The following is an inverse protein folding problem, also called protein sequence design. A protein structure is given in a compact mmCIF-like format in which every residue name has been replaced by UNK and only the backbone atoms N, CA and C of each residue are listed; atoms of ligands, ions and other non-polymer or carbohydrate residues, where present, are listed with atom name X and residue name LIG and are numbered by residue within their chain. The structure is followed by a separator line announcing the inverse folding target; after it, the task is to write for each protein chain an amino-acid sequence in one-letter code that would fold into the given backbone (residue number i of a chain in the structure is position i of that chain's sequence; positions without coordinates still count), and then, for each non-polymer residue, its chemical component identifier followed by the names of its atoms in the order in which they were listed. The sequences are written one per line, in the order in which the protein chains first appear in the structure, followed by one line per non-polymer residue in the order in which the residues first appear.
data_IF_746082611178
#
_entry.id   IF_746082611178
#
_cell.length_a   1.000
_cell.length_b   1.000
_cell.length_c   1.000
_cell.angle_alpha   90.00
_cell.angle_beta   90.00
_cell.angle_gamma   90.00
#
_symmetry.space_group_name_H-M   'P 1'
#
loop_
_entity.id
_entity.type
_entity.pdbx_description
1 polymer ?
#
# COMPACT_ATOMS: atom_id res chain seq x y z
N UNK A 1 35.71 4.44 -14.19
CA UNK A 1 35.47 2.98 -13.25
C UNK A 1 35.75 2.21 -13.41
N UNK A 2 37.02 0.73 -13.49
CA UNK A 2 36.76 -0.36 -13.38
C UNK A 2 35.88 -0.71 -13.19
N UNK A 3 35.22 -1.63 -13.50
CA UNK A 3 34.03 -2.76 -13.27
C UNK A 3 34.80 -4.23 -13.06
N UNK A 4 35.30 -3.93 -11.67
CA UNK A 4 35.96 -5.70 -11.50
C UNK A 4 34.79 -6.57 -11.66
N UNK A 5 34.82 -7.42 -12.60
CA UNK A 5 33.58 -8.09 -12.68
C UNK A 5 34.15 -9.90 -11.92
N UNK A 6 34.77 -9.76 -11.15
CA UNK A 6 35.40 -10.91 -10.37
C UNK A 6 35.08 -11.64 -9.55
N UNK A 7 34.01 -11.30 -8.54
CA UNK A 7 33.19 -12.26 -7.59
C UNK A 7 31.88 -12.75 -7.72
N UNK A 8 31.12 -12.53 -8.61
CA UNK A 8 29.96 -13.32 -8.52
C UNK A 8 30.35 -14.92 -9.22
N UNK A 9 30.75 -15.82 -8.21
CA UNK A 9 30.71 -16.96 -8.35
C UNK A 9 29.18 -17.64 -9.32
N UNK A 10 29.12 -18.06 -10.51
CA UNK A 10 28.00 -18.32 -10.79
C UNK A 10 27.30 -18.98 -10.52
N UNK A 11 25.84 -19.39 -10.05
CA UNK A 11 25.02 -19.48 -9.34
C UNK A 11 24.63 -20.62 -9.95
N UNK A 12 24.86 -21.64 -8.54
CA UNK A 12 24.93 -23.46 -9.11
C UNK A 12 23.78 -23.45 -9.25
N UNK A 13 23.27 -23.91 -10.89
CA UNK A 13 21.72 -24.31 -11.03
C UNK A 13 21.96 -25.73 -10.56
N UNK A 14 22.71 -26.77 -10.51
CA UNK A 14 23.25 -27.97 -9.78
C UNK A 14 22.51 -29.00 -8.64
N UNK A 15 23.42 -27.61 -7.59
CA UNK A 15 23.36 -27.46 -6.50
C UNK A 15 21.72 -27.08 -5.83
N UNK A 16 21.05 -26.34 -6.69
CA UNK A 16 19.64 -25.60 -6.56
C UNK A 16 18.54 -26.37 -7.17
N UNK A 17 18.73 -27.59 -7.92
CA UNK A 17 17.78 -28.62 -8.76
C UNK A 17 17.82 -29.54 -7.35
N UNK A 18 18.77 -30.11 -7.04
CA UNK A 18 19.29 -30.86 -6.21
C UNK A 18 18.67 -30.65 -4.62
N UNK A 19 18.70 -29.61 -4.12
CA UNK A 19 18.07 -29.43 -2.58
C UNK A 19 16.93 -28.04 -2.56
N UNK A 20 16.50 -28.32 -3.72
CA UNK A 20 14.72 -27.90 -4.43
C UNK A 20 13.77 -28.33 -3.74
N UNK A 21 13.35 -27.94 -2.27
CA UNK A 21 11.96 -29.06 -2.51
C UNK A 21 10.85 -27.69 -2.18
N UNK A 22 9.93 -27.89 -3.66
CA UNK A 22 8.60 -27.34 -4.01
C UNK A 22 8.09 -27.40 -2.95
N UNK A 23 7.79 -27.91 -2.01
CA UNK A 23 6.97 -28.42 -0.96
C UNK A 23 6.86 -27.14 0.58
N UNK A 24 8.10 -27.41 0.44
CA UNK A 24 8.60 -26.46 1.73
C UNK A 24 8.73 -24.83 0.72
N UNK A 25 9.20 -24.71 -0.63
CA UNK A 25 8.68 -23.43 -1.02
C UNK A 25 7.37 -22.95 -0.86
N UNK A 26 6.46 -23.60 -0.96
CA UNK A 26 5.29 -23.25 -1.01
C UNK A 26 4.53 -22.97 0.37
N UNK A 27 5.34 -24.09 1.14
CA UNK A 27 4.60 -23.55 2.81
C UNK A 27 5.02 -22.24 3.13
N UNK A 28 6.00 -21.72 2.30
CA UNK A 28 7.19 -20.16 3.13
C UNK A 28 6.40 -19.22 2.52
N UNK A 29 5.70 -19.43 1.05
CA UNK A 29 5.16 -18.34 0.80
C UNK A 29 3.83 -18.47 1.46
N UNK A 30 3.31 -19.26 1.41
CA UNK A 30 2.03 -19.27 2.43
C UNK A 30 1.76 -18.64 3.45
N UNK A 31 2.61 -18.81 4.44
CA UNK A 31 2.80 -18.41 5.60
C UNK A 31 3.46 -16.82 5.73
N UNK A 32 3.90 -16.71 4.61
CA UNK A 32 4.16 -15.11 4.49
C UNK A 32 2.88 -14.26 4.06
N UNK A 33 2.25 -14.88 2.90
CA UNK A 33 0.87 -14.51 3.03
C UNK A 33 -0.10 -14.30 3.94
N UNK A 34 -0.15 -15.35 4.66
CA UNK A 34 -0.75 -15.42 5.84
C UNK A 34 -0.73 -13.91 6.89
N UNK A 35 1.24 -13.99 7.06
CA UNK A 35 1.41 -13.01 7.64
C UNK A 35 0.89 -11.70 6.85
N UNK A 36 1.48 -11.62 6.07
CA UNK A 36 0.99 -10.00 5.26
C UNK A 36 -0.80 -10.09 5.23
N UNK A 37 -1.18 -10.82 5.15
CA UNK A 37 -2.79 -10.56 5.36
C UNK A 37 -3.25 -10.16 7.06
N UNK A 38 -2.75 -11.24 7.53
CA UNK A 38 -2.61 -10.09 9.22
C UNK A 38 -2.62 -9.26 9.33
N UNK A 39 -1.57 -8.23 8.67
CA UNK A 39 -1.36 -6.89 8.68
C UNK A 39 -2.61 -6.18 9.44
N UNK A 40 -2.33 -5.34 10.27
CA UNK A 40 -3.39 -4.28 10.92
C UNK A 40 -3.76 -3.17 10.15
N UNK A 41 -2.80 -2.86 9.27
CA UNK A 41 -2.58 -1.82 8.21
C UNK A 41 -3.44 -2.23 7.02
N UNK A 42 -2.91 -3.33 6.86
CA UNK A 42 -3.91 -3.83 5.50
C UNK A 42 -5.15 -4.37 5.62
N UNK A 43 -5.68 -4.99 6.65
CA UNK A 43 -7.31 -4.87 7.21
C UNK A 43 -7.86 -3.73 6.91
N UNK A 44 -7.02 -2.34 7.51
CA UNK A 44 -7.60 -0.90 7.41
C UNK A 44 -7.45 -0.34 6.29
N UNK A 45 -6.98 -0.95 5.55
CA UNK A 45 -6.78 -0.55 3.83
C UNK A 45 -7.73 -0.78 3.29
N UNK A 46 -8.62 -2.45 3.35
CA UNK A 46 -9.62 -2.46 2.95
C UNK A 46 -11.25 -2.15 3.42
N UNK A 47 -11.02 -2.23 4.64
CA UNK A 47 -12.39 -1.38 5.29
C UNK A 47 -12.70 0.31 4.62
N UNK A 48 -11.16 1.04 4.29
CA UNK A 48 -11.64 2.41 3.98
C UNK A 48 -11.98 2.21 2.29
N UNK A 49 -11.30 0.85 1.36
CA UNK A 49 -12.24 0.84 0.02
C UNK A 49 -13.41 0.47 0.29
N UNK A 50 -13.82 -0.04 1.10
CA UNK A 50 -15.53 -0.73 1.59
C UNK A 50 -15.88 0.29 1.47
N UNK A 51 -15.57 1.23 2.53
CA UNK A 51 -16.92 2.40 2.99
C UNK A 51 -16.32 3.52 2.31
N UNK A 52 -15.65 3.77 1.45
CA UNK A 52 -15.42 4.94 0.17
C UNK A 52 -16.25 4.26 -0.61
N UNK A 53 -15.94 2.91 -1.29
CA UNK A 53 -17.33 2.54 -1.79
C UNK A 53 -18.34 2.49 -1.84
N UNK A 54 -18.55 2.19 -0.56
CA UNK A 54 -20.55 2.72 0.18
C UNK A 54 -21.08 3.92 0.01
N UNK A 55 -19.97 4.99 0.35
CA UNK A 55 -19.89 6.88 0.26
C UNK A 55 -19.78 6.69 -1.29
N UNK A 56 -19.29 6.37 -2.43
CA UNK A 56 -19.28 7.09 -3.40
C UNK A 56 -20.45 6.77 -4.18
N UNK A 57 -20.76 5.45 -3.67
CA UNK A 57 -22.17 4.53 -4.45
C UNK A 57 -23.72 5.79 -4.05
N UNK A 58 -23.52 6.54 -2.96
CA UNK A 58 -24.48 7.52 -2.80
C UNK A 58 -24.35 8.94 -2.95
N UNK A 59 -23.52 9.45 -4.29
CA UNK A 59 -23.33 10.65 -4.64
C UNK A 59 -24.30 10.56 -5.57
N UNK A 60 -24.72 11.94 -5.78
CA UNK A 60 -25.54 12.40 -6.81
C UNK A 60 -24.45 12.44 -8.07
N UNK A 61 -24.94 11.23 -9.26
CA UNK A 61 -24.19 11.40 -10.29
C UNK A 61 -24.22 12.67 -10.83
N UNK A 62 -26.02 13.14 -11.00
CA UNK A 62 -25.95 14.39 -11.83
C UNK A 62 -25.36 15.72 -11.67
N UNK A 63 -25.04 15.45 -10.25
CA UNK A 63 -24.46 16.71 -9.82
C UNK A 63 -22.66 16.26 -9.53
N UNK A 64 -22.21 15.59 -10.25
CA UNK A 64 -20.65 14.77 -9.90
C UNK A 64 -20.05 15.23 -11.16
N UNK A 65 -20.26 16.28 -11.55
CA UNK A 65 -19.35 17.14 -12.38
C UNK A 65 -17.81 16.62 -12.57
N UNK A 66 -17.37 16.20 -11.47
CA UNK A 66 -15.95 16.09 -11.31
C UNK A 66 -15.49 14.47 -11.32
N UNK A 67 -16.22 13.70 -11.29
CA UNK A 67 -15.91 12.02 -11.53
C UNK A 67 -15.97 11.87 -10.02
N UNK A 68 -15.88 12.72 -8.89
CA UNK A 68 -15.46 12.45 -7.49
C UNK A 68 -15.96 10.74 -7.45
N UNK A 69 -16.70 9.80 -7.99
CA UNK A 69 -17.01 8.56 -7.45
C UNK A 69 -16.00 7.74 -7.95
N UNK A 70 -15.67 7.95 -8.95
CA UNK A 70 -14.35 7.32 -9.67
C UNK A 70 -13.01 7.27 -9.33
N UNK A 71 -12.88 8.57 -8.78
CA UNK A 71 -11.78 9.43 -8.05
C UNK A 71 -11.52 9.07 -6.76
N UNK A 72 -12.28 9.12 -5.97
CA UNK A 72 -12.52 8.68 -4.82
C UNK A 72 -12.14 6.85 -4.64
N UNK A 73 -12.92 6.05 -5.40
CA UNK A 73 -12.18 4.55 -5.54
C UNK A 73 -10.84 4.35 -5.77
N UNK A 74 -10.52 5.25 -7.02
CA UNK A 74 -8.85 5.24 -7.42
C UNK A 74 -8.35 5.18 -6.57
N UNK A 75 -8.33 5.98 -5.55
CA UNK A 75 -7.86 6.25 -4.60
C UNK A 75 -7.58 5.43 -3.13
N UNK A 76 -8.95 4.92 -3.09
CA UNK A 76 -9.03 3.66 -2.00
C UNK A 76 -8.51 2.30 -2.55
N UNK A 77 -8.29 2.22 -3.78
CA UNK A 77 -8.11 0.96 -4.35
C UNK A 77 -6.62 1.10 -4.48
N UNK A 78 -5.99 2.42 -4.24
CA UNK A 78 -3.93 2.13 -4.34
C UNK A 78 -3.54 1.78 -2.94
N UNK A 79 -4.72 2.30 -1.73
CA UNK A 79 -4.10 1.55 -0.06
C UNK A 79 -3.62 0.04 -0.03
N UNK A 80 -4.10 -0.78 -0.09
CA UNK A 80 -4.10 -2.15 -0.03
C UNK A 80 -2.81 -2.57 -0.63
N UNK A 81 -3.00 -2.28 -2.14
CA UNK A 81 -1.81 -3.11 -3.14
C UNK A 81 -0.47 -2.91 -2.86
N UNK A 82 -0.27 -1.61 -2.29
CA UNK A 82 1.07 -0.97 -1.83
C UNK A 82 1.48 -1.42 -0.40
N UNK A 83 1.11 -1.72 0.13
CA UNK A 83 1.28 -2.27 1.43
C UNK A 83 1.95 -3.79 0.89
N UNK A 84 0.88 -4.69 0.18
CA UNK A 84 1.14 -5.58 0.08
C UNK A 84 2.77 -5.86 -1.10
N UNK A 85 2.70 -4.78 -1.87
CA UNK A 85 4.23 -4.52 -2.42
C UNK A 85 5.50 -3.95 -2.05
N UNK A 86 4.87 -3.80 -1.14
CA UNK A 86 6.04 -2.92 0.41
C UNK A 86 6.31 -4.29 1.01
N UNK A 87 5.65 -5.11 1.59
CA UNK A 87 6.05 -6.19 2.41
C UNK A 87 6.69 -7.37 1.77
N UNK A 88 6.19 -7.99 -0.02
CA UNK A 88 6.71 -8.45 -0.89
C UNK A 88 8.62 -7.79 -1.29
N UNK A 89 9.03 -6.55 -1.36
CA UNK A 89 9.73 -6.24 -1.57
C UNK A 89 10.77 -6.43 -0.83
N UNK A 90 10.52 -6.28 0.39
CA UNK A 90 11.24 -6.06 1.49
C UNK A 90 12.59 -4.76 1.96
N UNK A 91 12.75 -4.82 1.11
CA UNK A 91 14.07 -3.19 0.65
C UNK A 91 13.61 -1.80 1.27
N UNK A 92 13.90 -1.57 2.32
CA UNK A 92 13.92 -0.37 2.96
C UNK A 92 13.79 1.12 2.01
N UNK A 93 14.11 1.16 0.86
CA UNK A 93 13.89 2.56 0.00
C UNK A 93 12.29 1.77 -1.15
N UNK A 94 12.19 0.60 -1.26
CA UNK A 94 11.02 0.00 -1.68
C UNK A 94 9.32 0.46 -1.16
N UNK A 95 9.81 -0.34 0.22
CA UNK A 95 8.71 -0.51 1.52
C UNK A 95 8.38 1.30 1.68
N UNK A 96 9.53 2.30 1.23
CA UNK A 96 9.23 3.89 1.47
C UNK A 96 8.95 4.36 0.55
N UNK A 97 9.10 4.10 -0.76
CA UNK A 97 8.36 4.98 -1.87
C UNK A 97 7.19 3.89 -2.06
N UNK A 98 6.57 2.66 -1.45
CA UNK A 98 5.15 2.51 -1.36
C UNK A 98 4.50 3.26 -0.42
N UNK A 99 5.13 3.65 0.67
CA UNK A 99 4.50 4.17 1.74
C UNK A 99 4.04 5.69 1.41
N UNK A 100 5.24 6.07 0.69
CA UNK A 100 4.80 7.79 0.04
C UNK A 100 2.99 7.74 -0.87
N UNK A 101 3.18 6.29 -1.54
CA UNK A 101 2.17 6.51 -2.76
C UNK A 101 0.96 6.59 -1.76
N UNK A 102 1.05 5.45 -0.63
CA UNK A 102 -0.27 5.26 0.18
C UNK A 102 -0.35 6.89 0.84
N UNK A 103 0.28 7.59 1.21
CA UNK A 103 0.51 8.95 1.65
C UNK A 103 -0.73 9.76 0.93
N UNK A 104 0.02 9.38 -0.27
CA UNK A 104 -0.60 10.30 -1.07
C UNK A 104 -1.62 10.16 -1.47
N UNK A 105 -2.49 8.82 -1.44
CA UNK A 105 -3.83 8.65 -1.99
C UNK A 105 -4.40 8.66 -0.57
N UNK A 106 -4.20 8.36 0.64
CA UNK A 106 -5.12 8.67 1.85
C UNK A 106 -5.05 10.30 1.96
N UNK A 107 -4.38 10.96 1.92
CA UNK A 107 -4.37 12.67 1.82
C UNK A 107 -5.23 13.40 0.51
N UNK A 108 -5.45 12.56 -0.45
CA UNK A 108 -6.82 12.83 -1.79
C UNK A 108 -7.61 12.47 -1.62
N UNK A 109 -8.22 11.41 -0.74
CA UNK A 109 -9.19 11.09 -0.27
C UNK A 109 -9.88 12.08 0.78
N UNK A 110 -9.24 11.95 1.82
CA UNK A 110 -9.20 13.38 2.77
C UNK A 110 -9.91 14.86 1.79
N UNK A 111 -9.21 14.73 0.92
CA UNK A 111 -9.17 16.51 0.08
C UNK A 111 -10.40 16.36 -0.72
N UNK A 112 -10.96 15.00 -1.12
CA UNK A 112 -12.52 14.39 -1.56
C UNK A 112 -13.64 14.72 -0.70
N UNK A 113 -13.24 14.56 0.57
CA UNK A 113 -14.14 15.20 1.09
C UNK A 113 -14.59 16.05 1.85
N UNK A 114 -13.67 17.01 1.53
CA UNK A 114 -13.71 18.55 1.88
C UNK A 114 -14.89 18.69 0.44
N UNK A 115 -14.57 18.26 -0.59
CA UNK A 115 -14.89 18.70 -1.84
C UNK A 115 -16.89 18.22 -1.71
N UNK A 116 -17.02 17.02 -1.32
CA UNK A 116 -18.02 16.37 -1.23
C UNK A 116 -18.51 17.09 -0.09
N UNK A 117 -18.71 17.55 0.77
CA UNK A 117 -19.54 18.78 1.58
C UNK A 117 -19.43 20.03 1.05
N UNK A 118 -18.57 20.80 0.13
CA UNK A 118 -18.49 21.88 0.24
C UNK A 118 -20.01 22.19 -1.22
N UNK A 119 -19.83 20.78 -2.30
CA UNK A 119 -20.79 20.68 -3.14
C UNK A 119 -22.22 20.02 -2.95
N UNK A 120 -22.16 19.62 -1.39
CA UNK A 120 -23.53 18.79 -0.66
C UNK A 120 -23.84 17.81 -1.10
N UNK A 121 -22.70 17.24 -2.39
CA UNK A 121 -22.86 15.67 -2.91
C UNK A 121 -23.13 14.04 -2.27
N UNK A 122 -22.67 14.60 -0.48
CA UNK A 122 -22.95 13.74 0.02
C UNK A 122 -23.04 13.53 1.47
N UNK A 123 -24.26 12.94 2.42
CA UNK A 123 -24.36 13.58 3.49
C UNK A 123 -23.37 13.82 4.73
N UNK A 124 -23.23 14.84 5.77
CA UNK A 124 -22.17 14.77 5.84
C UNK A 124 -21.79 13.54 7.38
N UNK A 125 -22.80 12.92 7.33
CA UNK A 125 -22.31 12.00 8.76
C UNK A 125 -21.61 10.86 7.98
N UNK A 126 -21.47 10.76 6.55
CA UNK A 126 -21.21 10.03 5.80
C UNK A 126 -19.64 10.27 5.44
N UNK A 127 -19.70 11.14 5.43
CA UNK A 127 -18.16 12.65 4.87
C UNK A 127 -17.57 12.02 6.36
N UNK A 128 -18.09 12.42 7.60
CA UNK A 128 -17.84 12.14 8.99
C UNK A 128 -17.07 10.59 9.49
N UNK A 129 -17.41 9.68 9.03
CA UNK A 129 -17.37 8.21 9.20
C UNK A 129 -16.19 7.86 8.07
N UNK A 130 -16.25 8.40 6.72
CA UNK A 130 -14.81 8.07 6.32
C UNK A 130 -13.26 8.73 6.45
N UNK A 131 -13.70 10.08 7.35
CA UNK A 131 -12.68 10.85 7.63
C UNK A 131 -11.98 10.17 9.22
N UNK A 132 -13.04 9.38 9.89
CA UNK A 132 -12.52 8.58 10.91
C UNK A 132 -11.58 7.50 10.77
N UNK A 133 -11.99 6.86 9.73
CA UNK A 133 -11.55 5.70 9.14
C UNK A 133 -10.54 5.85 8.56
N UNK A 134 -10.12 6.54 8.22
CA UNK A 134 -8.39 7.30 6.96
C UNK A 134 -7.99 8.09 8.81
N UNK A 135 -8.32 8.23 9.42
CA UNK A 135 -7.93 8.78 11.08
C UNK A 135 -7.03 7.06 11.34
N UNK A 136 -8.02 6.18 11.44
CA UNK A 136 -7.85 4.90 12.63
C UNK A 136 -6.60 4.07 11.39
N UNK A 137 -6.83 4.49 10.13
CA UNK A 137 -5.63 3.95 8.86
C UNK A 137 -4.56 4.75 9.50
N UNK A 138 -4.42 6.25 9.36
CA UNK A 138 -3.09 6.52 9.78
C UNK A 138 -2.21 6.07 10.69
N UNK A 139 -3.61 6.19 11.65
CA UNK A 139 -2.13 5.00 13.00
C UNK A 139 -1.78 3.67 12.90
N UNK A 140 -2.42 3.03 12.14
CA UNK A 140 -1.72 1.97 11.72
C UNK A 140 -1.11 2.27 10.96
N UNK A 141 -0.89 2.98 9.88
CA UNK A 141 0.08 3.25 8.91
C UNK A 141 1.33 3.82 9.57
N UNK A 142 1.64 4.50 10.55
CA UNK A 142 2.42 5.39 11.37
C UNK A 142 3.16 4.02 12.22
N UNK A 143 2.47 3.32 12.76
CA UNK A 143 3.36 1.82 13.44
C UNK A 143 3.66 1.26 12.21
N UNK A 144 3.31 0.94 10.95
CA UNK A 144 4.00 0.08 10.04
C UNK A 144 4.62 0.38 9.26
N UNK A 145 5.05 2.01 9.20
CA UNK A 145 6.66 2.44 8.78
C UNK A 145 7.38 2.22 9.54
N UNK A 146 7.11 2.71 11.00
CA UNK A 146 8.32 2.79 11.89
C UNK A 146 8.77 1.25 12.12
N UNK A 147 8.29 0.18 11.68
CA UNK A 147 8.79 -1.17 11.48
C UNK A 147 9.60 -1.30 10.25
N UNK A 148 9.80 -0.69 9.53
CA UNK A 148 10.83 -0.73 8.50
C UNK A 148 12.41 -0.78 9.04
N UNK A 149 13.44 -2.00 8.58
CA UNK A 149 14.31 -2.01 8.73
C UNK A 149 15.26 -1.22 8.17
N UNK A 150 16.34 0.01 8.21
CA UNK A 150 16.89 0.28 7.24
C UNK A 150 18.17 0.12 6.81
N UNK A 151 18.85 -0.94 7.95
CA UNK A 151 19.98 -1.58 7.44
C UNK A 151 19.77 -2.54 6.27
N UNK A 152 18.42 -3.08 5.75
CA UNK A 152 18.02 -3.77 4.96
C UNK A 152 17.56 -3.04 3.58
N UNK A 153 18.65 -2.86 2.73
CA UNK A 153 18.21 -1.74 1.72
C UNK A 153 19.54 -1.79 0.72
N UNK A 154 18.98 -1.72 -0.55
CA UNK A 154 20.08 -1.91 -1.97
C UNK A 154 19.63 -0.58 -2.39
N UNK A 155 21.06 0.11 -2.46
CA UNK A 155 20.95 1.99 -3.31
C UNK A 155 20.56 1.70 -4.82
N UNK A 156 19.27 2.17 -4.79
CA UNK A 156 18.97 2.81 -5.81
C UNK A 156 19.39 3.90 -6.54
N UNK A 157 19.58 4.64 -7.60
CA UNK A 157 21.02 5.84 -7.99
C UNK A 157 20.00 7.12 -7.56
N UNK A 158 18.62 7.14 -7.24
CA UNK A 158 17.87 7.84 -7.37
C UNK A 158 17.42 9.09 -6.13
N UNK A 159 17.97 8.73 -4.91
CA UNK A 159 18.66 9.75 -3.77
C UNK A 159 17.56 10.19 -2.77
N UNK A 160 16.90 9.04 -2.29
CA UNK A 160 15.20 9.71 -1.35
C UNK A 160 14.95 9.83 -0.72
N UNK A 161 15.86 8.09 -0.07
CA UNK A 161 15.72 7.51 1.69
C UNK A 161 16.99 7.14 1.85
N UNK A 162 18.09 7.30 1.77
CA UNK A 162 19.26 7.26 2.31
C UNK A 162 20.31 8.07 2.90
#
# INVERSE_FOLDING_TARGET
MRFDDDDDEPFDWDDFEENYDPEAAQRELEAENRRIESLPVLKKAQEVLDITQAIADTIDKDADILMMHEQMIANAMMLAPKIVGAEGGDLYTIRMENAVLIKIHARELLTQTNYLRAERLCDPAYIKLLREEIEQFRVLFVEWVKSFDRTNDIQDNWGLFY
#
